data_IF_555749982988
#
_entry.id   IF_555749982988
#
_cell.length_a   1.000
_cell.length_b   1.000
_cell.length_c   1.000
_cell.angle_alpha   90.00
_cell.angle_beta   90.00
_cell.angle_gamma   90.00
#
_symmetry.space_group_name_H-M   'P 1'
#
loop_
_entity.id
_entity.type
_entity.pdbx_description
1 polymer ?
#
# COMPACT_ATOMS: atom_id res chain seq x y z
N UNK A 1 24.86 6.18 8.02
CA UNK A 1 24.55 6.99 6.58
C UNK A 1 23.30 6.73 6.27
N UNK A 2 22.14 7.57 6.00
CA UNK A 2 20.74 6.68 5.60
C UNK A 2 20.39 6.42 4.38
N UNK A 3 20.01 4.86 4.87
CA UNK A 3 20.02 4.72 3.18
C UNK A 3 18.97 5.45 2.12
N UNK A 4 19.15 4.49 0.74
CA UNK A 4 18.43 5.74 0.07
C UNK A 4 17.16 4.91 -0.13
N UNK A 5 16.22 6.13 0.43
CA UNK A 5 14.62 5.62 0.39
C UNK A 5 14.25 6.03 -1.23
N UNK A 6 13.38 4.76 -1.33
CA UNK A 6 12.24 4.41 -2.44
C UNK A 6 11.12 5.53 -2.65
N UNK A 7 11.51 6.60 -4.31
CA UNK A 7 10.11 7.60 -4.12
C UNK A 7 8.73 7.24 -3.83
N UNK A 8 8.24 6.21 -3.19
CA UNK A 8 7.39 5.56 -2.84
C UNK A 8 6.50 6.26 -1.51
N UNK A 9 5.91 6.77 -1.39
CA UNK A 9 5.18 7.71 0.41
C UNK A 9 5.52 6.38 1.42
N UNK A 10 5.42 7.28 2.40
CA UNK A 10 5.69 6.27 3.61
C UNK A 10 4.81 5.78 4.41
N UNK A 11 4.19 4.04 4.33
CA UNK A 11 3.32 3.70 4.69
C UNK A 11 3.15 3.57 6.75
N UNK A 12 2.03 3.95 7.34
CA UNK A 12 2.10 3.80 8.25
C UNK A 12 0.73 2.89 9.38
N UNK A 13 1.76 1.65 10.17
CA UNK A 13 0.88 1.02 10.77
C UNK A 13 1.69 0.85 12.07
N UNK A 14 0.93 -0.53 13.35
CA UNK A 14 1.74 -0.19 14.29
C UNK A 14 2.25 0.75 14.75
N UNK A 15 2.00 2.15 15.28
CA UNK A 15 2.53 3.36 15.77
C UNK A 15 3.91 3.76 15.02
N UNK A 16 4.30 2.92 13.58
CA UNK A 16 5.67 3.27 13.12
C UNK A 16 5.06 3.76 11.57
N UNK A 17 6.36 4.82 10.94
CA UNK A 17 5.94 4.95 9.27
C UNK A 17 6.95 3.91 8.86
N UNK A 18 6.92 3.53 7.57
CA UNK A 18 8.00 2.35 6.98
C UNK A 18 7.96 3.33 5.49
N UNK A 19 9.11 3.01 4.90
CA UNK A 19 10.03 2.99 3.56
C UNK A 19 10.54 2.12 3.17
N UNK A 20 10.46 1.54 2.18
CA UNK A 20 10.69 1.11 1.39
C UNK A 20 12.55 1.33 0.73
N UNK A 21 13.46 0.73 0.80
CA UNK A 21 14.88 1.38 0.64
C UNK A 21 15.03 0.51 -1.04
N UNK A 22 16.10 1.55 -1.68
CA UNK A 22 16.40 1.22 -3.17
C UNK A 22 17.36 0.14 -3.03
N UNK A 23 17.20 -0.60 -3.90
CA UNK A 23 17.97 -2.15 -3.93
C UNK A 23 19.57 -1.88 -4.02
N UNK A 24 20.34 -1.74 -2.95
CA UNK A 24 21.89 -1.19 -3.65
C UNK A 24 22.52 -2.72 -3.78
N UNK A 25 23.15 -2.41 -4.60
CA UNK A 25 23.95 -3.37 -5.79
C UNK A 25 24.85 -5.00 -4.60
N UNK A 26 25.11 -4.02 -3.50
CA UNK A 26 25.64 -4.80 -2.26
C UNK A 26 25.14 -5.26 -1.55
N UNK A 27 23.78 -5.34 -1.44
CA UNK A 27 23.15 -5.97 -0.44
C UNK A 27 21.95 -6.58 -1.12
N UNK A 28 21.74 -7.82 -1.06
CA UNK A 28 20.66 -8.74 -1.71
C UNK A 28 19.23 -8.42 -1.53
N UNK A 29 18.80 -7.40 -2.24
CA UNK A 29 17.09 -7.03 -1.97
C UNK A 29 16.72 -6.02 -1.41
N UNK A 30 15.80 -5.55 -0.99
CA UNK A 30 15.25 -3.88 -0.71
C UNK A 30 15.15 -4.56 1.20
N UNK A 31 15.00 -4.01 1.69
CA UNK A 31 14.67 -3.47 3.06
C UNK A 31 13.74 -2.36 3.18
N UNK A 32 13.06 -2.37 4.61
CA UNK A 32 11.99 -1.79 4.82
C UNK A 32 12.70 -1.03 5.96
N UNK A 33 12.83 0.85 5.86
CA UNK A 33 13.04 1.31 6.87
C UNK A 33 11.99 2.21 7.62
N UNK A 34 12.40 1.50 8.59
CA UNK A 34 10.76 2.21 9.80
C UNK A 34 11.21 3.43 10.84
N UNK A 35 10.82 4.08 11.10
CA UNK A 35 10.95 5.00 12.52
C UNK A 35 9.35 4.73 13.18
N UNK A 36 9.77 4.66 14.89
CA UNK A 36 8.75 4.16 15.71
C UNK A 36 8.29 5.17 16.60
N UNK A 37 7.48 5.97 16.35
CA UNK A 37 6.69 6.83 17.12
C UNK A 37 6.05 6.24 18.16
N UNK A 38 5.82 5.41 18.31
CA UNK A 38 4.44 5.10 19.36
C UNK A 38 5.50 4.38 20.84
N UNK A 39 6.47 3.75 20.11
CA UNK A 39 7.73 3.45 21.50
C UNK A 39 8.91 4.32 21.94
N UNK A 40 9.90 3.48 21.38
CA UNK A 40 11.34 4.57 21.95
C UNK A 40 11.63 5.68 20.77
N UNK A 41 10.94 6.51 19.83
CA UNK A 41 11.79 7.08 18.67
C UNK A 41 12.71 6.43 17.99
N UNK A 42 12.89 5.15 17.83
CA UNK A 42 13.94 4.39 17.69
C UNK A 42 13.84 4.22 15.66
N UNK A 43 14.85 3.91 14.97
CA UNK A 43 14.74 3.37 13.72
C UNK A 43 15.22 1.77 13.55
N UNK A 44 14.42 1.56 13.03
CA UNK A 44 13.74 -0.01 12.58
C UNK A 44 14.54 -0.45 11.16
N UNK A 45 15.18 -1.90 10.90
CA UNK A 45 15.10 -2.28 9.66
C UNK A 45 14.85 -3.57 9.39
N UNK A 46 14.27 -4.04 8.70
CA UNK A 46 13.34 -5.13 8.63
C UNK A 46 13.32 -5.59 7.19
N UNK A 47 13.96 -7.20 6.87
CA UNK A 47 13.71 -7.70 5.80
C UNK A 47 13.09 -8.05 4.64
N UNK A 48 12.66 -7.49 3.52
CA UNK A 48 11.60 -8.17 2.72
C UNK A 48 11.71 -9.44 2.43
N UNK A 49 9.77 -9.99 2.39
CA UNK A 49 9.35 -11.34 1.70
C UNK A 49 10.78 -11.79 0.79
N UNK A 50 11.13 -11.08 -0.03
CA UNK A 50 11.71 -11.31 -1.43
C UNK A 50 13.38 -10.98 -1.84
N UNK A 51 13.68 -11.40 -1.33
CA UNK A 51 15.71 -11.50 -0.94
C UNK A 51 16.44 -11.12 -2.56
N UNK A 52 15.84 -11.36 -3.58
CA UNK A 52 15.39 -11.32 -5.03
C UNK A 52 14.80 -10.61 -5.64
N UNK A 53 15.27 -9.52 -5.64
CA UNK A 53 14.19 -8.79 -7.04
C UNK A 53 15.53 -8.60 -8.30
N UNK A 54 14.57 -9.28 -9.15
CA UNK A 54 15.23 -8.87 -10.55
C UNK A 54 15.68 -7.06 -10.64
N UNK A 55 16.37 -7.10 -10.63
CA UNK A 55 17.07 -5.29 -10.48
C UNK A 55 16.63 -4.90 -12.13
N UNK A 56 16.42 -5.48 -12.94
CA UNK A 56 15.35 -5.01 -14.37
C UNK A 56 14.31 -4.41 -13.92
N UNK A 57 14.21 -2.79 -14.66
CA UNK A 57 12.82 -2.48 -14.59
C UNK A 57 11.59 -2.45 -14.62
N UNK A 58 11.52 -4.06 -14.63
CA UNK A 58 10.17 -4.61 -14.88
C UNK A 58 9.83 -5.03 -13.69
N UNK A 59 10.66 -5.41 -12.50
CA UNK A 59 9.78 -5.65 -11.17
C UNK A 59 9.60 -4.48 -10.43
N UNK A 60 7.98 -4.17 -9.97
CA UNK A 60 7.89 -3.42 -8.95
C UNK A 60 7.34 -3.99 -7.77
N UNK A 61 8.12 -3.13 -7.10
CA UNK A 61 7.83 -3.39 -5.45
C UNK A 61 6.96 -2.30 -4.53
N UNK A 62 6.63 -2.05 -3.38
CA UNK A 62 5.90 -1.38 -2.66
C UNK A 62 5.17 -1.78 -1.60
N UNK A 63 5.23 -1.18 -0.19
CA UNK A 63 4.37 -1.18 0.80
C UNK A 63 2.96 -0.74 0.35
N UNK A 64 2.32 -1.26 2.05
CA UNK A 64 0.79 -0.81 2.26
C UNK A 64 0.28 -1.64 3.21
N UNK A 65 -0.73 -1.11 3.48
CA UNK A 65 -1.67 -1.94 4.86
C UNK A 65 -2.87 -2.90 4.37
N UNK A 66 -2.96 -3.56 4.40
CA UNK A 66 -3.98 -4.49 4.34
C UNK A 66 -4.36 -5.35 5.67
N UNK A 67 -5.56 -5.29 6.06
CA UNK A 67 -5.92 -5.77 7.42
C UNK A 67 -5.55 -5.10 8.60
N UNK A 68 -5.01 -4.26 8.64
CA UNK A 68 -4.12 -3.72 10.01
C UNK A 68 -2.20 -4.30 9.58
N UNK A 69 -2.17 -5.28 9.13
CA UNK A 69 -0.79 -5.79 8.84
C UNK A 69 0.05 -4.73 7.71
N UNK A 70 1.32 -4.84 7.65
CA UNK A 70 2.14 -4.05 7.08
C UNK A 70 2.17 -4.95 5.97
N UNK A 71 1.99 -4.46 4.53
CA UNK A 71 1.73 -5.85 3.57
C UNK A 71 3.15 -4.70 2.74
N UNK A 72 3.36 -6.10 1.96
CA UNK A 72 4.45 -6.17 0.72
C UNK A 72 4.23 -6.60 -0.55
N UNK A 73 4.18 -5.93 -1.53
CA UNK A 73 3.71 -5.98 -2.73
C UNK A 73 4.46 -6.40 -3.93
N UNK A 74 4.54 -7.25 -4.98
CA UNK A 74 5.54 -7.37 -6.15
C UNK A 74 4.77 -7.07 -7.05
N UNK A 75 4.80 -6.35 -8.21
CA UNK A 75 4.43 -6.59 -8.80
C UNK A 75 5.07 -6.78 -10.24
N UNK A 76 5.07 -8.15 -11.12
CA UNK A 76 5.92 -8.54 -12.40
C UNK A 76 5.58 -8.08 -13.58
N UNK A 77 6.06 -6.91 -14.11
CA UNK A 77 5.52 -6.95 -15.51
C UNK A 77 6.00 -8.08 -16.44
N UNK A 78 6.90 -8.42 -16.28
CA UNK A 78 7.72 -9.55 -17.23
C UNK A 78 6.42 -10.71 -17.76
N UNK A 79 6.10 -11.74 -16.11
CA UNK A 79 5.89 -12.05 -16.19
C UNK A 79 4.09 -12.14 -15.38
N UNK A 80 3.74 -10.86 -15.80
CA UNK A 80 2.46 -10.73 -15.18
C UNK A 80 1.70 -11.30 -13.94
N UNK A 81 2.72 -11.40 -13.04
CA UNK A 81 1.79 -11.49 -11.68
C UNK A 81 2.06 -10.80 -10.53
N UNK A 82 0.98 -10.73 -10.17
CA UNK A 82 0.73 -9.62 -8.87
C UNK A 82 0.95 -10.56 -7.46
N UNK A 83 2.23 -10.48 -6.50
CA UNK A 83 2.35 -11.29 -4.94
C UNK A 83 1.59 -9.94 -3.89
N UNK A 84 1.15 -10.55 -3.00
CA UNK A 84 0.81 -9.96 -1.81
C UNK A 84 1.30 -10.55 -0.50
N UNK A 85 1.97 -9.89 0.58
CA UNK A 85 2.39 -10.71 1.80
C UNK A 85 2.23 -9.86 2.93
N UNK A 86 2.30 -10.33 3.58
CA UNK A 86 1.42 -9.42 5.04
C UNK A 86 2.53 -10.01 6.06
N UNK A 87 2.99 -9.08 6.93
CA UNK A 87 3.79 -9.46 8.10
C UNK A 87 2.77 -9.77 8.71
N UNK A 88 2.51 -11.08 9.47
CA UNK A 88 1.59 -11.36 10.72
C UNK A 88 1.65 -10.80 11.96
N UNK A 89 2.66 -10.97 11.96
CA UNK A 89 3.57 -10.56 13.64
C UNK A 89 4.28 -9.50 13.23
N UNK A 90 4.07 -8.27 13.62
CA UNK A 90 4.38 -7.18 13.45
C UNK A 90 5.81 -7.22 13.98
N UNK A 91 7.35 -6.45 12.83
CA UNK A 91 8.47 -6.77 13.62
C UNK A 91 9.32 -8.18 13.41
N UNK A 92 8.46 -8.97 13.10
CA UNK A 92 8.86 -10.21 12.86
C UNK A 92 9.09 -10.64 11.86
N UNK A 93 10.32 -10.95 10.95
CA UNK A 93 11.03 -11.10 10.13
C UNK A 93 10.00 -11.99 9.30
N UNK A 94 10.23 -13.66 10.04
CA UNK A 94 9.63 -14.83 9.16
C UNK A 94 8.11 -14.98 9.76
N UNK A 95 7.01 -14.23 9.94
CA UNK A 95 5.77 -13.76 9.99
C UNK A 95 5.30 -13.81 8.73
N UNK A 96 6.39 -13.01 7.45
CA UNK A 96 5.39 -12.83 6.45
C UNK A 96 5.08 -13.63 5.54
N UNK A 97 3.87 -13.66 5.33
CA UNK A 97 2.98 -14.72 4.80
C UNK A 97 2.82 -14.35 3.41
N UNK A 98 2.52 -14.97 2.32
CA UNK A 98 2.15 -14.68 0.94
C UNK A 98 0.34 -14.84 1.09
N UNK A 99 -0.42 -14.32 0.59
CA UNK A 99 -1.62 -14.28 1.15
C UNK A 99 -2.15 -14.74 -0.61
N UNK A 100 -1.44 -14.19 -1.52
CA UNK A 100 -2.35 -14.66 -2.91
C UNK A 100 -1.24 -14.17 -4.24
N UNK A 101 -0.90 -15.38 -4.74
CA UNK A 101 -0.52 -15.04 -6.23
C UNK A 101 -1.30 -14.66 -7.31
N UNK A 102 -1.56 -13.50 -7.65
CA UNK A 102 -2.72 -13.60 -9.22
C UNK A 102 -1.87 -13.00 -10.74
N UNK A 103 -2.52 -13.59 -11.54
CA UNK A 103 -2.03 -13.53 -13.01
C UNK A 103 -2.56 -12.44 -13.37
N UNK A 104 -1.98 -11.43 -14.04
CA UNK A 104 -2.73 -9.92 -14.49
C UNK A 104 -3.17 -10.44 -15.50
N UNK A 105 -2.83 -11.01 -16.32
CA UNK A 105 -3.76 -11.55 -17.74
C UNK A 105 -5.08 -12.28 -17.66
N UNK A 106 -4.76 -13.45 -16.95
CA UNK A 106 -5.98 -14.25 -17.02
C UNK A 106 -6.88 -13.48 -16.13
N UNK A 107 -6.98 -12.28 -15.23
CA UNK A 107 -7.63 -11.25 -14.43
C UNK A 107 -8.02 -10.22 -14.99
N UNK A 108 -6.87 -9.31 -16.54
CA UNK A 108 -7.49 -8.75 -16.90
C UNK A 108 -6.85 -7.23 -16.62
N UNK A 109 -6.19 -7.41 -15.43
CA UNK A 109 -5.56 -6.33 -14.78
C UNK A 109 -4.27 -5.79 -15.69
N UNK A 110 -4.43 -4.27 -16.27
CA UNK A 110 -3.62 -3.86 -17.04
C UNK A 110 -2.48 -3.31 -15.98
N UNK A 111 -1.39 -3.68 -16.17
CA UNK A 111 0.09 -2.54 -15.97
C UNK A 111 -0.02 -1.50 -16.84
N UNK A 112 0.27 -0.20 -16.85
CA UNK A 112 0.84 0.32 -17.31
C UNK A 112 2.27 0.68 -17.66
N UNK A 113 3.11 0.31 -18.00
CA UNK A 113 4.32 -0.24 -18.37
C UNK A 113 5.13 0.82 -17.69
N UNK A 114 5.02 2.21 -17.42
CA UNK A 114 5.63 3.54 -17.07
C UNK A 114 5.81 3.50 -15.14
N UNK A 115 3.92 3.53 -15.16
CA UNK A 115 3.80 3.87 -14.07
C UNK A 115 2.62 3.28 -13.43
N UNK A 116 1.83 1.86 -13.60
CA UNK A 116 1.21 1.22 -13.27
C UNK A 116 1.48 0.24 -12.54
N UNK A 117 1.01 0.41 -11.01
CA UNK A 117 1.05 -0.38 -9.65
C UNK A 117 0.00 -0.89 -9.31
N UNK A 118 0.09 -2.13 -8.70
CA UNK A 118 -1.39 -2.53 -8.21
C UNK A 118 -1.53 -2.60 -6.87
N UNK A 119 -2.34 -1.97 -6.16
CA UNK A 119 -2.29 -2.03 -4.91
C UNK A 119 -3.55 -2.51 -4.20
N UNK A 120 -3.19 -3.24 -3.20
CA UNK A 120 -4.27 -4.00 -2.28
C UNK A 120 -4.91 -2.67 -1.39
N UNK A 121 -5.95 -2.46 -1.22
CA UNK A 121 -6.27 -1.56 -0.14
C UNK A 121 -7.61 -2.07 0.92
N UNK A 122 -7.83 -3.24 1.09
CA UNK A 122 -9.07 -4.00 2.34
C UNK A 122 -9.29 -4.87 1.63
N UNK A 123 -9.85 -6.22 2.61
CA UNK A 123 -10.40 -6.70 2.47
C UNK A 123 -11.84 -7.03 2.51
N UNK A 124 -12.69 -7.63 1.92
CA UNK A 124 -13.99 -7.77 2.24
C UNK A 124 -14.40 -7.73 3.38
N UNK A 125 -15.84 -7.40 3.76
CA UNK A 125 -16.25 -7.95 5.54
C UNK A 125 -15.84 -8.92 5.69
N UNK A 126 -16.18 -10.39 5.05
CA UNK A 126 -15.89 -11.78 5.24
C UNK A 126 -14.36 -12.53 4.84
N UNK A 127 -13.44 -11.45 4.71
CA UNK A 127 -12.24 -11.52 4.29
C UNK A 127 -11.67 -12.66 3.28
N UNK A 128 -13.07 -12.88 2.15
CA UNK A 128 -12.51 -13.50 0.85
C UNK A 128 -12.15 -12.78 -0.09
N UNK A 129 -12.01 -11.65 -0.25
CA UNK A 129 -12.07 -10.73 -1.36
C UNK A 129 -10.88 -9.86 -0.73
N UNK A 130 -10.37 -9.33 -2.10
CA UNK A 130 -9.36 -8.14 -1.68
C UNK A 130 -9.93 -6.71 -2.32
N UNK A 131 -9.92 -5.40 -2.31
CA UNK A 131 -10.26 -4.70 -2.98
C UNK A 131 -9.09 -4.21 -3.98
N UNK A 132 -8.81 -4.00 -4.75
CA UNK A 132 -7.19 -3.39 -5.35
C UNK A 132 -7.57 -2.79 -6.23
N UNK A 133 -6.86 -1.67 -6.65
CA UNK A 133 -6.42 -0.30 -7.08
C UNK A 133 -5.32 -0.59 -8.11
N UNK A 134 -5.30 -0.02 -9.44
CA UNK A 134 -4.79 0.34 -10.59
C UNK A 134 -5.34 1.53 -10.65
N UNK A 135 -4.12 2.91 -11.26
CA UNK A 135 -4.37 3.79 -11.69
C UNK A 135 -5.73 4.62 -11.85
N UNK A 136 -6.64 3.64 -12.34
CA UNK A 136 -7.54 4.09 -13.46
C UNK A 136 -8.95 3.27 -12.45
N UNK A 137 -8.49 2.31 -12.08
CA UNK A 137 -9.68 1.06 -11.74
C UNK A 137 -10.05 0.49 -10.72
N UNK A 138 -10.76 0.15 -9.86
CA UNK A 138 -11.19 -0.52 -8.66
C UNK A 138 -11.39 -1.89 -9.14
N UNK A 139 -10.81 -3.31 -8.19
CA UNK A 139 -11.29 -4.42 -8.90
C UNK A 139 -11.33 -5.13 -7.50
N UNK A 140 -12.49 -5.87 -7.42
CA UNK A 140 -12.55 -7.25 -6.05
C UNK A 140 -11.57 -8.45 -6.84
N UNK A 141 -10.81 -8.73 -6.06
CA UNK A 141 -10.49 -10.31 -6.50
C UNK A 141 -10.47 -11.01 -5.39
N UNK A 142 -11.32 -12.25 -5.75
CA UNK A 142 -12.15 -13.36 -4.81
C UNK A 142 -10.55 -14.36 -5.08
N UNK A 143 -9.97 -14.73 -3.62
CA UNK A 143 -9.29 -15.02 -3.02
C UNK A 143 -9.56 -16.93 -3.12
N UNK A 144 -10.60 -17.33 -2.95
CA UNK A 144 -10.51 -18.52 -3.35
C UNK A 144 -11.03 -19.02 -4.94
N UNK A 145 -11.38 -18.05 -5.75
CA UNK A 145 -12.00 -18.35 -7.02
C UNK A 145 -10.71 -17.74 -7.48
N UNK A 146 -9.86 -16.95 -7.08
CA UNK A 146 -8.82 -16.19 -8.04
C UNK A 146 -8.97 -15.93 -9.11
N UNK A 147 -10.18 -15.03 -9.08
CA UNK A 147 -10.77 -14.24 -10.06
C UNK A 147 -11.17 -12.85 -9.63
N UNK A 148 -10.55 -11.69 -10.50
CA UNK A 148 -11.06 -10.76 -10.15
C UNK A 148 -11.77 -10.02 -11.20
N UNK A 149 -13.04 -8.98 -10.44
CA UNK A 149 -14.07 -8.20 -11.28
C UNK A 149 -13.39 -6.95 -10.98
N UNK A 150 -13.92 -6.25 -12.52
CA UNK A 150 -13.80 -4.47 -11.99
C UNK A 150 -15.67 -4.07 -11.62
N UNK A 151 -14.90 -3.48 -10.84
CA UNK A 151 -15.89 -2.68 -9.77
C UNK A 151 -16.47 -1.21 -10.45
N UNK A 152 -17.67 -1.51 -11.06
CA UNK A 152 -18.24 -0.26 -11.55
C UNK A 152 -18.68 0.82 -10.63
N UNK A 153 -17.93 2.01 -10.24
CA UNK A 153 -18.66 3.34 -9.70
C UNK A 153 -18.70 4.18 -10.39
N UNK A 154 -19.93 4.69 -10.72
CA UNK A 154 -20.60 5.56 -11.44
C UNK A 154 -20.04 7.10 -11.41
N UNK A 155 -19.71 8.08 -12.29
CA UNK A 155 -19.04 9.08 -12.06
C UNK A 155 -17.76 9.29 -11.31
N UNK A 156 -16.63 8.35 -11.07
CA UNK A 156 -15.61 8.32 -11.07
C UNK A 156 -15.15 9.59 -12.20
N UNK A 157 -13.79 9.77 -11.56
CA UNK A 157 -13.03 10.83 -12.69
C UNK A 157 -11.82 9.92 -13.15
N UNK A 158 -11.43 10.25 -14.06
CA UNK A 158 -10.40 9.60 -14.94
C UNK A 158 -9.04 9.10 -14.38
N UNK A 159 -8.95 9.86 -13.27
CA UNK A 159 -7.74 9.51 -12.17
C UNK A 159 -8.23 9.82 -10.57
N UNK A 160 -7.75 9.29 -9.72
CA UNK A 160 -7.77 9.30 -8.32
C UNK A 160 -6.89 8.63 -8.05
N UNK A 161 -6.99 8.88 -6.52
CA UNK A 161 -6.23 8.64 -5.60
C UNK A 161 -7.01 7.74 -4.22
N UNK A 162 -7.04 6.49 -4.05
CA UNK A 162 -7.69 6.26 -3.17
C UNK A 162 -7.35 6.43 -1.88
N UNK A 163 -7.61 7.07 -0.74
CA UNK A 163 -7.05 6.74 0.85
C UNK A 163 -7.27 5.80 1.80
N UNK A 164 -7.05 4.53 2.25
CA UNK A 164 -7.66 4.09 3.10
C UNK A 164 -7.55 4.67 4.39
N UNK A 165 -8.55 5.17 5.26
CA UNK A 165 -8.69 5.65 6.37
C UNK A 165 -9.44 4.77 7.04
N UNK A 166 -8.68 4.31 8.48
CA UNK A 166 -9.50 3.83 9.46
C UNK A 166 -10.32 4.99 10.51
N UNK A 167 -11.33 4.79 10.62
CA UNK A 167 -12.03 5.47 11.19
C UNK A 167 -11.44 5.78 12.71
N UNK A 168 -11.44 6.82 13.55
CA UNK A 168 -10.73 6.77 14.34
C UNK A 168 -12.25 7.34 15.22
N UNK A 169 -12.93 6.86 16.74
CA UNK A 169 -13.49 7.63 17.27
C UNK A 169 -13.06 8.03 18.56
N UNK A 170 -11.73 8.97 17.85
CA UNK A 170 -11.67 10.59 18.59
C UNK A 170 -12.51 11.25 18.57
N UNK A 171 -13.50 11.73 19.53
CA UNK A 171 -14.47 13.07 19.06
C UNK A 171 -12.98 13.38 19.28
N UNK A 172 -13.58 14.63 18.33
CA UNK A 172 -12.75 16.13 18.23
C UNK A 172 -13.39 16.84 19.45
N UNK A 173 -13.21 16.90 20.86
CA UNK A 173 -13.99 17.70 21.37
C UNK A 173 -13.84 19.43 20.92
N UNK A 174 -14.93 19.82 21.02
CA UNK A 174 -15.43 20.58 20.27
C UNK A 174 -14.77 22.36 21.26
N UNK A 175 -14.08 22.75 20.27
CA UNK A 175 -13.76 23.95 20.61
C UNK A 175 -12.69 24.79 19.83
N UNK A 176 -12.04 24.85 18.49
CA UNK A 176 -11.75 26.24 18.50
C UNK A 176 -12.16 26.25 16.70
N UNK A 177 -12.87 27.25 16.24
CA UNK A 177 -13.93 27.41 15.64
C UNK A 177 -12.39 28.00 14.35
N UNK A 178 -12.25 27.85 13.33
CA UNK A 178 -11.77 28.10 12.24
C UNK A 178 -12.65 29.14 11.55
N UNK A 179 -13.24 30.13 11.68
CA UNK A 179 -14.05 31.04 10.98
C UNK A 179 -13.01 32.24 11.29
N UNK A 180 -12.65 33.03 10.25
CA UNK A 180 -12.37 34.69 10.71
C UNK A 180 -13.59 35.36 10.93
N UNK A 181 -14.13 35.79 11.38
CA UNK A 181 -15.64 36.63 11.39
C UNK A 181 -15.35 37.75 11.05
N UNK A 182 -14.43 38.01 9.59
CA UNK A 182 -14.26 39.46 9.00
C UNK A 182 -14.98 39.34 7.32
N UNK A 183 -15.17 38.13 7.28
CA UNK A 183 -15.76 37.62 5.44
C UNK A 183 -17.71 38.28 5.38
N UNK A 184 -18.17 38.80 6.56
CA UNK A 184 -19.49 39.12 6.44
C UNK A 184 -19.96 40.28 6.35
N UNK A 185 -19.34 41.36 5.74
CA UNK A 185 -19.61 42.48 5.34
C UNK A 185 -18.67 42.81 4.18
N UNK A 186 -19.47 42.76 2.52
CA UNK A 186 -20.96 43.85 2.36
C UNK A 186 -21.49 43.02 0.90
N UNK A 187 -22.55 43.31 1.10
CA UNK A 187 -23.26 42.89 -0.43
C UNK A 187 -24.54 43.67 0.17
N UNK A 188 -25.02 44.90 -0.43
CA UNK A 188 -25.61 45.69 -0.71
C UNK A 188 -25.80 46.47 -1.99
#
# INVERSE_FOLDING_TARGET
MLPWISSSPAVSTNGAAHWLTIPDRSVPGQEIFAFDFANNEEFHFYKTPVQRIDTDDIQKTGLGVLGGCLCFVVNDCKNLYHDVWLMKEYGVESSWTKVYKTDLRANKISLNTNFGFVKPLKFSRDGKKVLLENSKNLFWYDLEKKRSERLKVQKLPVLFRPLTSTGSLLLLDDGDSVIDPKQNKIKK
#
